data_IF_177376766467
#
_entry.id   IF_177376766467
#
_cell.length_a   1.000
_cell.length_b   1.000
_cell.length_c   1.000
_cell.angle_alpha   90.00
_cell.angle_beta   90.00
_cell.angle_gamma   90.00
#
_symmetry.space_group_name_H-M   'P 1'
#
loop_
_entity.id
_entity.type
_entity.pdbx_description
1 polymer ?
#
# COMPACT_ATOMS: atom_id res chain seq x y z
N UNK A 1 9.87 -3.81 -2.79
CA UNK A 1 8.57 -5.50 -2.54
C UNK A 1 6.93 -4.49 -2.14
N UNK A 2 7.34 -3.22 -1.49
CA UNK A 2 6.18 -2.22 -1.88
C UNK A 2 5.25 -1.91 -2.99
N UNK A 3 6.07 -1.46 -4.04
CA UNK A 3 6.11 -1.64 -5.11
C UNK A 3 4.75 -2.31 -6.03
N UNK A 4 5.33 -3.32 -5.49
CA UNK A 4 4.63 -4.63 -6.42
C UNK A 4 3.26 -5.08 -5.75
N UNK A 5 3.36 -4.99 -4.79
CA UNK A 5 2.04 -5.40 -3.68
C UNK A 5 1.49 -3.88 -3.87
N UNK A 6 1.28 -2.70 -3.96
CA UNK A 6 0.56 -1.45 -4.42
C UNK A 6 0.37 -2.06 -5.80
N UNK A 7 1.60 -2.24 -6.74
CA UNK A 7 0.40 -2.10 -8.24
C UNK A 7 -0.17 -3.31 -8.54
N UNK A 8 -0.02 -4.32 -7.79
CA UNK A 8 -1.58 -5.53 -7.86
C UNK A 8 -2.44 -5.14 -7.57
N UNK A 9 -2.60 -4.70 -6.14
CA UNK A 9 -3.68 -3.75 -5.72
C UNK A 9 -4.25 -3.32 -6.60
N UNK A 10 -3.68 -2.11 -7.12
CA UNK A 10 -4.15 -1.07 -8.58
C UNK A 10 -4.73 -1.66 -9.05
N UNK A 11 -4.36 -2.85 -9.92
CA UNK A 11 -4.61 -3.61 -10.77
C UNK A 11 -5.66 -4.71 -10.56
N UNK A 12 -6.77 -4.83 -9.39
CA UNK A 12 -7.57 -5.64 -8.98
C UNK A 12 -7.04 -7.04 -8.72
N UNK A 13 -5.73 -7.42 -8.66
CA UNK A 13 -4.93 -8.67 -8.15
C UNK A 13 -4.72 -8.64 -6.71
N UNK A 14 -4.92 -7.57 -6.29
CA UNK A 14 -5.04 -7.11 -4.68
C UNK A 14 -5.46 -8.68 -3.48
N UNK A 15 -5.07 -8.80 -2.39
CA UNK A 15 -5.76 -9.90 -1.23
C UNK A 15 -6.30 -9.09 -0.42
N UNK A 16 -6.45 -9.51 0.12
CA UNK A 16 -6.92 -8.85 1.69
C UNK A 16 -5.93 -8.48 2.57
N UNK A 17 -4.74 -10.02 2.45
CA UNK A 17 -3.26 -10.56 3.27
C UNK A 17 -2.29 -8.84 3.50
N UNK A 18 -2.70 -8.40 1.90
CA UNK A 18 -1.56 -7.42 1.15
C UNK A 18 -1.85 -6.21 1.95
N UNK A 19 -3.19 -5.94 2.51
CA UNK A 19 -2.79 -4.49 3.40
C UNK A 19 -1.87 -4.79 4.60
N UNK A 20 -2.26 -6.31 5.51
CA UNK A 20 -1.89 -5.98 6.49
C UNK A 20 -0.08 -6.72 6.33
N UNK A 21 0.37 -6.99 5.12
CA UNK A 21 1.60 -7.76 4.14
C UNK A 21 2.15 -6.12 4.16
N UNK A 22 1.70 -4.86 3.28
CA UNK A 22 2.52 -3.63 3.27
C UNK A 22 2.71 -3.27 4.58
N UNK A 23 1.70 -3.29 5.52
CA UNK A 23 2.74 -2.65 6.63
C UNK A 23 3.36 -3.05 7.61
N UNK A 24 3.54 -4.48 7.78
CA UNK A 24 4.80 -5.60 8.28
C UNK A 24 6.17 -4.84 6.99
N UNK A 25 5.88 -5.31 5.87
CA UNK A 25 6.74 -4.95 5.27
C UNK A 25 7.46 -3.21 5.58
N UNK A 26 6.76 -2.27 5.19
CA UNK A 26 7.19 -0.68 5.84
C UNK A 26 7.93 -1.01 7.10
N UNK A 27 7.29 -1.36 8.35
CA UNK A 27 8.32 -1.39 9.57
C UNK A 27 9.30 -2.16 9.65
N UNK A 28 9.25 -3.52 8.78
CA UNK A 28 11.17 -4.14 8.26
C UNK A 28 11.77 -3.54 7.76
N UNK A 29 11.38 -2.16 6.96
CA UNK A 29 12.25 -1.38 6.31
C UNK A 29 12.74 0.09 6.96
N UNK A 30 11.77 0.62 7.99
CA UNK A 30 11.87 1.49 8.66
C UNK A 30 12.77 1.55 9.90
N UNK A 31 13.91 2.31 9.66
CA UNK A 31 15.32 2.15 10.87
C UNK A 31 15.91 1.10 10.49
N UNK A 32 16.05 0.46 9.41
CA UNK A 32 17.00 -0.52 8.71
C UNK A 32 17.58 -0.27 7.80
N UNK A 33 17.48 0.49 7.35
CA UNK A 33 18.23 1.46 6.38
C UNK A 33 18.92 2.54 6.60
N UNK A 34 20.20 2.70 5.77
CA UNK A 34 21.42 3.62 5.76
C UNK A 34 21.04 4.87 5.23
N UNK A 35 20.12 4.91 4.46
CA UNK A 35 19.65 6.39 4.32
C UNK A 35 18.28 6.22 4.66
N UNK A 36 18.03 7.68 4.57
CA UNK A 36 16.67 8.07 5.15
C UNK A 36 15.44 8.05 4.10
N UNK A 37 16.08 7.35 2.66
CA UNK A 37 15.59 7.18 1.67
C UNK A 37 14.53 5.92 2.06
N UNK A 38 15.12 5.37 2.82
CA UNK A 38 14.11 3.70 2.89
C UNK A 38 12.88 4.18 4.32
N UNK A 39 13.14 5.08 5.07
CA UNK A 39 12.13 5.55 5.93
C UNK A 39 11.08 6.54 5.07
N UNK A 40 11.71 7.36 4.41
CA UNK A 40 10.85 8.26 3.04
C UNK A 40 9.66 7.14 2.39
N UNK A 41 10.31 5.94 2.00
CA UNK A 41 9.48 4.76 1.22
C UNK A 41 8.68 4.68 1.82
N UNK A 42 8.69 3.90 2.87
CA UNK A 42 8.04 3.03 3.93
C UNK A 42 6.93 4.00 4.74
N UNK A 43 7.56 5.30 5.26
CA UNK A 43 6.33 6.10 6.14
C UNK A 43 4.81 6.29 4.80
N UNK A 44 4.92 7.13 3.19
CA UNK A 44 3.69 7.33 2.76
C UNK A 44 2.80 5.66 2.35
N UNK A 45 3.33 5.12 2.52
CA UNK A 45 2.81 3.38 2.42
C UNK A 45 1.59 3.04 3.66
N UNK A 46 2.09 3.22 4.85
CA UNK A 46 1.73 2.89 6.57
C UNK A 46 0.61 3.84 6.46
N UNK A 47 0.96 5.28 5.75
CA UNK A 47 0.15 6.55 6.23
C UNK A 47 -1.15 6.51 5.09
N UNK A 48 -1.00 5.70 3.53
CA UNK A 48 -2.12 5.10 3.24
C UNK A 48 -2.62 4.38 3.44
N UNK A 49 -2.32 3.15 4.27
CA UNK A 49 -3.36 2.11 4.56
C UNK A 49 -4.01 2.79 5.88
N UNK A 50 -2.91 3.55 6.80
CA UNK A 50 -3.89 4.34 8.10
C UNK A 50 -5.33 4.82 7.41
N UNK A 51 -4.92 5.77 6.50
CA UNK A 51 -6.20 6.59 6.35
C UNK A 51 -7.25 6.55 4.95
N UNK A 52 -7.04 5.54 4.21
CA UNK A 52 -7.35 5.24 3.09
C UNK A 52 -7.52 3.31 3.14
N UNK A 53 -7.66 2.81 4.57
CA UNK A 53 -8.07 1.49 4.28
C UNK A 53 -9.43 1.05 3.33
N UNK A 54 -10.15 1.87 3.91
CA UNK A 54 -11.52 1.62 3.32
C UNK A 54 -11.14 1.48 1.47
N UNK A 55 -10.42 2.41 0.94
CA UNK A 55 -10.08 2.29 -0.85
C UNK A 55 -9.46 0.73 -0.55
N UNK A 56 -8.64 0.81 -0.39
CA UNK A 56 -7.90 -0.29 -0.38
C UNK A 56 -8.73 -2.12 -0.58
N UNK A 57 -9.60 -1.89 0.61
CA UNK A 57 -10.53 -3.01 0.87
C UNK A 57 -11.79 -2.90 -0.46
N UNK A 58 -11.75 -1.85 -0.75
CA UNK A 58 -12.61 -1.44 -2.32
C UNK A 58 -12.49 -1.77 -3.39
N UNK A 59 -11.22 -1.84 -3.21
CA UNK A 59 -10.26 -1.93 -4.77
C UNK A 59 -10.14 -3.12 -4.66
N UNK A 60 -9.86 -4.12 -3.64
CA UNK A 60 -9.61 -5.59 -3.32
C UNK A 60 -10.89 -6.69 -3.91
N UNK A 61 -11.84 -5.90 -3.55
CA UNK A 61 -13.48 -6.53 -3.34
C UNK A 61 -14.06 -6.19 -4.60
N UNK A 62 -13.99 -5.31 -4.89
CA UNK A 62 -14.85 -5.08 -6.14
C UNK A 62 -13.80 -4.59 -7.39
N UNK A 63 -12.61 -4.75 -7.22
CA UNK A 63 -11.55 -4.66 -8.52
C UNK A 63 -11.55 -3.36 -9.35
N UNK A 64 -12.00 -2.38 -9.03
CA UNK A 64 -12.43 -0.71 -9.36
C UNK A 64 -12.04 0.01 -7.92
N UNK A 65 -11.79 1.10 -8.58
CA UNK A 65 -11.14 2.25 -7.59
C UNK A 65 -12.95 2.93 -7.14
N UNK A 66 -12.93 3.74 -6.20
CA UNK A 66 -13.56 4.51 -5.70
C UNK A 66 -12.87 5.95 -6.17
N UNK A 67 -12.10 6.29 -6.33
CA UNK A 67 -11.90 7.47 -7.20
C UNK A 67 -12.02 7.60 -8.66
N UNK A 68 -12.78 8.12 -9.45
CA UNK A 68 -13.02 8.35 -10.70
C UNK A 68 -12.12 8.46 -11.80
N UNK A 69 -12.18 8.18 -13.12
CA UNK A 69 -10.42 8.14 -13.58
C UNK A 69 -10.74 9.49 -14.34
N UNK A 70 -11.16 10.48 -14.05
CA UNK A 70 -10.89 11.82 -14.62
C UNK A 70 -10.16 12.32 -13.31
N UNK A 71 -8.60 12.59 -14.26
CA UNK A 71 -7.60 13.73 -13.26
C UNK A 71 -7.04 13.73 -14.51
#
# INVERSE_FOLDING_TARGET
WLYRMVDRIAHGQGRMEDIDLLNSVADNIQGRTICALGDAAAMPVRAMIKHFRGEFVHLIEHKTSVVPAYV
#
